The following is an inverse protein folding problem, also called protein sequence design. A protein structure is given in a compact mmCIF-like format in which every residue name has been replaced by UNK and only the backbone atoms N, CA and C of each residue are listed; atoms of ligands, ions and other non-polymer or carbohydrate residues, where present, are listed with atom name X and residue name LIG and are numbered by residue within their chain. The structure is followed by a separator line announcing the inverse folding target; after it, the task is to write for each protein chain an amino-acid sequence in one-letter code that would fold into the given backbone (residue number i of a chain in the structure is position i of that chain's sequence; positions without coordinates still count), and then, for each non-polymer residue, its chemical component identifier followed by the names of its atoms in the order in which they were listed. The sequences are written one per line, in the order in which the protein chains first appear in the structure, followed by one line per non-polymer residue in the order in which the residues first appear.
data_IF_933754084157
#
_entry.id   IF_933754084157
#
_cell.length_a   1.000
_cell.length_b   1.000
_cell.length_c   1.000
_cell.angle_alpha   90.00
_cell.angle_beta   90.00
_cell.angle_gamma   90.00
#
_symmetry.space_group_name_H-M   'P 1'
#
loop_
_entity.id
_entity.type
_entity.pdbx_description
1 polymer ?
#
# COMPACT_ATOMS: atom_id res chain seq x y z
N UNK A 1 -33.06 -16.02 -41.32
CA UNK A 1 -33.31 -16.67 -40.19
C UNK A 1 -33.59 -15.87 -38.79
N UNK A 2 -34.94 -15.08 -38.58
CA UNK A 2 -35.89 -16.13 -37.94
C UNK A 2 -35.49 -17.21 -37.90
N UNK A 3 -36.24 -17.47 -36.41
CA UNK A 3 -37.03 -16.97 -35.63
C UNK A 3 -36.42 -16.80 -34.04
N UNK A 4 -37.29 -16.17 -33.64
CA UNK A 4 -38.73 -16.01 -32.96
C UNK A 4 -39.06 -14.93 -32.13
N UNK A 5 -40.59 -14.75 -32.03
CA UNK A 5 -41.02 -13.37 -31.42
C UNK A 5 -41.79 -13.72 -30.31
N UNK A 6 -42.74 -13.14 -29.66
CA UNK A 6 -43.65 -13.28 -28.79
C UNK A 6 -42.82 -13.79 -27.43
N UNK A 7 -43.42 -12.95 -26.14
CA UNK A 7 -44.59 -12.82 -25.82
C UNK A 7 -45.04 -11.01 -24.81
N UNK A 8 -46.07 -10.69 -25.74
CA UNK A 8 -47.00 -9.55 -24.75
C UNK A 8 -46.31 -8.84 -23.31
N UNK A 9 -46.16 -7.83 -23.06
CA UNK A 9 -46.87 -6.46 -23.93
C UNK A 9 -48.33 -6.02 -23.33
N UNK A 10 -48.89 -5.60 -22.33
CA UNK A 10 -49.98 -5.49 -21.94
C UNK A 10 -49.49 -4.51 -20.63
N UNK A 11 -50.13 -3.89 -19.78
CA UNK A 11 -51.30 -2.73 -20.28
C UNK A 11 -50.51 -1.49 -20.91
N UNK A 12 -50.74 -0.50 -21.41
CA UNK A 12 -50.71 1.27 -21.87
C UNK A 12 -52.40 1.33 -22.13
N UNK A 13 -52.80 2.54 -21.91
CA UNK A 13 -54.04 3.43 -22.34
C UNK A 13 -55.00 3.06 -22.75
N UNK A 14 -56.37 3.06 -21.23
CA UNK A 14 -57.56 3.39 -21.50
C UNK A 14 -57.42 4.94 -20.60
N UNK A 15 -58.74 5.87 -20.67
CA UNK A 15 -59.22 6.53 -21.29
C UNK A 15 -59.08 8.00 -21.32
N UNK A 16 -59.61 9.03 -22.44
CA UNK A 16 -59.37 10.47 -21.95
C UNK A 16 -60.98 10.91 -21.66
N UNK A 17 -61.25 12.02 -20.82
CA UNK A 17 -62.34 12.86 -20.54
C UNK A 17 -63.60 13.00 -20.44
N UNK A 18 -64.32 13.45 -19.27
CA UNK A 18 -65.67 14.11 -19.37
C UNK A 18 -65.99 14.08 -17.94
N UNK A 19 -66.61 15.39 -16.88
CA UNK A 19 -66.81 16.48 -17.50
C UNK A 19 -67.34 17.47 -16.76
N UNK A 20 -67.60 18.53 -17.00
CA UNK A 20 -67.69 19.96 -15.67
C UNK A 20 -69.09 19.59 -14.84
N UNK A 21 -69.16 19.70 -13.69
CA UNK A 21 -70.28 19.85 -13.01
C UNK A 21 -69.95 21.06 -11.65
N UNK A 22 -70.33 21.98 -11.89
CA UNK A 22 -70.11 23.37 -11.14
C UNK A 22 -71.46 23.12 -9.96
N UNK A 23 -71.41 23.04 -8.48
CA UNK A 23 -71.94 22.70 -7.80
C UNK A 23 -71.34 23.42 -6.24
N UNK A 24 -72.36 25.16 -5.90
CA UNK A 24 -71.59 25.90 -4.96
C UNK A 24 -72.23 25.89 -3.87
N UNK A 25 -72.14 24.87 -2.87
CA UNK A 25 -72.88 24.84 -1.62
C UNK A 25 -71.89 26.02 -0.04
N UNK A 26 -72.65 26.95 0.32
CA UNK A 26 -72.12 27.35 1.29
C UNK A 26 -72.24 26.62 3.13
N UNK A 27 -71.25 26.99 4.04
CA UNK A 27 -71.51 26.84 4.85
C UNK A 27 -70.69 25.37 5.47
N UNK A 28 -69.45 25.52 6.47
CA UNK A 28 -69.46 26.12 7.97
C UNK A 28 -68.24 25.75 8.56
N UNK A 29 -68.19 27.05 9.48
CA UNK A 29 -66.80 27.36 9.85
C UNK A 29 -67.17 26.31 11.27
N UNK A 30 -66.15 25.61 11.47
CA UNK A 30 -65.75 24.90 13.03
C UNK A 30 -64.32 25.22 13.05
N UNK A 31 -64.13 26.27 13.68
CA UNK A 31 -63.30 26.02 14.43
C UNK A 31 -63.09 25.22 15.33
N UNK A 32 -62.16 24.02 15.39
CA UNK A 32 -61.50 23.09 16.03
C UNK A 32 -60.36 23.99 17.05
N UNK A 33 -61.42 24.38 18.65
CA UNK A 33 -60.79 24.90 19.57
C UNK A 33 -59.22 23.42 20.30
N UNK A 34 -58.45 24.56 20.12
CA UNK A 34 -57.16 23.35 20.62
C UNK A 34 -57.20 23.12 22.40
N UNK A 35 -58.01 21.91 22.31
CA UNK A 35 -58.25 21.67 24.14
C UNK A 35 -56.87 21.25 24.31
N UNK A 36 -56.24 22.39 25.00
CA UNK A 36 -54.90 22.07 25.96
C UNK A 36 -55.43 21.40 27.46
N UNK A 37 -55.21 20.23 26.87
CA UNK A 37 -56.03 19.06 28.11
C UNK A 37 -54.17 18.62 29.17
N UNK A 38 -53.97 19.48 29.35
CA UNK A 38 -53.03 19.12 30.22
C UNK A 38 -53.53 18.69 31.79
N UNK A 39 -53.63 17.35 31.69
CA UNK A 39 -54.31 16.35 32.66
C UNK A 39 -52.96 15.65 33.86
N UNK A 40 -52.54 16.20 34.29
CA UNK A 40 -51.06 15.31 35.06
C UNK A 40 -51.52 14.21 35.76
N UNK A 41 -51.78 12.55 35.27
CA UNK A 41 -52.45 11.69 35.77
C UNK A 41 -51.30 10.77 35.40
N UNK A 42 -50.65 10.31 36.48
CA UNK A 42 -49.81 9.13 36.29
C UNK A 42 -50.25 7.68 35.69
N UNK A 43 -50.31 7.06 34.45
CA UNK A 43 -50.53 5.96 33.95
C UNK A 43 -49.91 5.53 33.08
N UNK A 44 -48.60 4.80 33.01
CA UNK A 44 -48.34 3.48 31.92
C UNK A 44 -48.56 4.38 30.74
N UNK A 45 -48.47 5.35 30.07
CA UNK A 45 -48.19 5.63 28.90
C UNK A 45 -47.07 6.00 27.60
N UNK A 46 -46.28 4.69 27.75
CA UNK A 46 -44.90 4.55 27.08
C UNK A 46 -45.67 3.40 26.16
N UNK A 47 -44.82 3.38 25.09
CA UNK A 47 -45.16 2.76 23.64
C UNK A 47 -46.36 1.91 23.64
N UNK A 48 -47.45 1.99 24.02
CA UNK A 48 -48.76 1.59 23.52
C UNK A 48 -49.94 2.12 22.94
N UNK A 49 -49.41 3.41 23.12
CA UNK A 49 -50.36 4.63 21.98
C UNK A 49 -50.80 3.98 20.78
N UNK A 50 -52.14 4.30 20.01
CA UNK A 50 -51.89 3.56 18.67
C UNK A 50 -51.78 4.91 17.98
N UNK A 51 -51.32 5.09 16.17
CA UNK A 51 -51.24 6.22 16.16
C UNK A 51 -51.44 6.03 14.19
N UNK A 52 -51.82 7.53 13.99
CA UNK A 52 -52.17 7.38 12.38
C UNK A 52 -50.76 8.58 11.99
N UNK A 53 -50.40 9.49 12.64
CA UNK A 53 -49.41 10.33 12.12
C UNK A 53 -48.45 10.85 13.07
N UNK A 54 -47.68 11.11 12.90
CA UNK A 54 -46.49 11.54 14.56
C UNK A 54 -46.56 12.55 15.36
N UNK A 55 -47.10 13.20 15.18
CA UNK A 55 -48.10 14.66 15.48
C UNK A 55 -48.96 14.10 16.93
N UNK A 56 -49.68 12.56 17.05
CA UNK A 56 -50.33 11.97 17.69
C UNK A 56 -49.30 11.34 18.65
N UNK A 57 -47.73 10.92 17.99
CA UNK A 57 -46.94 10.59 19.22
C UNK A 57 -46.32 11.59 20.16
N UNK A 58 -45.79 11.23 21.19
CA UNK A 58 -45.22 11.96 22.55
C UNK A 58 -43.84 12.57 21.69
N UNK A 59 -43.22 13.59 21.98
CA UNK A 59 -41.75 13.63 21.77
C UNK A 59 -40.62 13.13 21.60
N UNK A 60 -40.07 12.32 20.72
CA UNK A 60 -38.81 11.38 20.73
C UNK A 60 -39.13 10.29 19.92
N UNK A 61 -40.49 10.31 19.54
CA UNK A 61 -41.25 9.11 18.74
C UNK A 61 -41.98 9.25 17.66
N UNK A 62 -41.96 8.56 16.68
CA UNK A 62 -42.76 8.53 15.50
C UNK A 62 -43.72 7.65 15.03
N UNK A 63 -44.50 7.79 14.52
CA UNK A 63 -45.82 6.85 13.86
C UNK A 63 -45.33 5.73 12.89
N UNK A 64 -45.41 4.66 13.58
CA UNK A 64 -45.17 3.64 12.51
C UNK A 64 -46.61 3.42 11.66
N UNK A 65 -46.64 3.49 10.72
CA UNK A 65 -48.07 3.71 9.93
C UNK A 65 -48.31 2.53 9.87
N UNK A 66 -47.92 1.09 9.58
CA UNK A 66 -48.54 -0.17 9.69
C UNK A 66 -48.68 -0.65 10.68
N UNK A 67 -47.99 -0.39 11.59
CA UNK A 67 -48.55 -1.34 12.63
C UNK A 67 -49.11 -0.30 13.40
N UNK A 68 -49.46 0.79 13.11
CA UNK A 68 -50.29 2.29 14.30
C UNK A 68 -49.94 2.18 15.57
N UNK A 69 -48.52 2.37 15.74
CA UNK A 69 -48.05 2.24 17.24
C UNK A 69 -46.82 3.50 17.00
N UNK A 70 -46.95 4.44 18.20
CA UNK A 70 -45.56 5.19 18.18
C UNK A 70 -44.54 4.49 18.47
N UNK A 71 -43.07 4.51 18.19
CA UNK A 71 -41.99 4.15 18.28
C UNK A 71 -41.14 4.96 18.59
N UNK A 72 -40.00 4.57 19.16
CA UNK A 72 -39.24 5.66 19.86
C UNK A 72 -38.16 5.97 18.84
N UNK A 73 -37.31 7.11 18.58
CA UNK A 73 -36.11 7.60 17.76
C UNK A 73 -34.97 7.67 18.35
N UNK A 74 -34.83 7.84 19.81
CA UNK A 74 -33.76 7.51 20.57
C UNK A 74 -34.03 7.78 21.89
N UNK A 75 -32.66 7.38 22.65
CA UNK A 75 -32.97 6.59 24.44
C UNK A 75 -33.53 8.15 25.12
N UNK A 76 -33.68 9.03 24.68
CA UNK A 76 -34.03 10.21 25.62
C UNK A 76 -35.67 10.65 25.32
N UNK A 77 -36.14 9.46 24.08
CA UNK A 77 -37.47 9.32 24.31
C UNK A 77 -37.72 8.29 25.46
N UNK A 78 -37.19 7.60 25.73
CA UNK A 78 -37.57 6.76 26.70
C UNK A 78 -37.48 7.19 28.47
N UNK A 79 -38.56 6.19 28.63
CA UNK A 79 -38.32 6.51 30.65
C UNK A 79 -36.72 6.63 30.93
N UNK A 80 -36.30 6.86 32.10
CA UNK A 80 -34.65 7.05 32.83
C UNK A 80 -34.87 5.61 33.06
N UNK A 81 -33.57 4.91 33.08
CA UNK A 81 -33.50 3.70 33.04
C UNK A 81 -33.93 2.57 31.69
N UNK A 82 -34.60 3.12 30.67
CA UNK A 82 -35.35 2.44 29.17
C UNK A 82 -34.59 3.01 28.47
N UNK A 83 -34.00 1.65 27.36
CA UNK A 83 -33.02 2.67 26.05
C UNK A 83 -34.29 2.22 24.97
N UNK A 84 -33.81 3.11 24.19
CA UNK A 84 -34.64 2.60 22.29
C UNK A 84 -34.15 2.11 21.73
N UNK A 85 -34.68 0.93 21.77
CA UNK A 85 -34.36 -0.80 20.91
C UNK A 85 -34.51 -0.37 19.16
N UNK A 86 -33.64 -0.03 18.61
CA UNK A 86 -33.17 0.31 17.05
C UNK A 86 -34.58 -0.73 16.09
N UNK A 87 -34.50 -1.76 16.34
CA UNK A 87 -35.11 -2.97 15.92
C UNK A 87 -36.76 -2.88 15.76
N UNK A 88 -36.58 -3.06 17.46
CA UNK A 88 -38.59 -3.00 17.65
C UNK A 88 -39.07 -1.64 17.89
N UNK A 89 -38.48 -0.67 17.89
CA UNK A 89 -38.44 0.85 18.17
C UNK A 89 -39.43 0.85 19.54
N UNK A 90 -39.01 -0.37 20.53
CA UNK A 90 -39.74 -0.09 22.28
C UNK A 90 -38.50 0.61 22.67
N UNK A 91 -39.07 1.19 23.89
CA UNK A 91 -38.17 1.05 24.90
C UNK A 91 -38.08 -0.12 26.39
N UNK A 92 -36.91 -0.48 26.29
CA UNK A 92 -36.40 -2.11 26.88
C UNK A 92 -35.53 -1.61 27.88
N UNK A 93 -35.31 -2.66 29.40
CA UNK A 93 -34.44 -2.09 30.14
C UNK A 93 -33.36 -2.57 29.35
N UNK A 94 -32.79 -3.46 28.77
CA UNK A 94 -31.35 -3.59 28.24
C UNK A 94 -31.90 -4.05 26.72
N UNK A 95 -30.65 -3.62 25.75
CA UNK A 95 -30.18 -3.64 24.43
C UNK A 95 -29.07 -4.56 24.18
N UNK A 96 -28.72 -4.47 23.02
CA UNK A 96 -27.57 -5.61 22.58
C UNK A 96 -26.65 -4.43 21.90
N UNK A 97 -25.07 -4.30 22.04
CA UNK A 97 -24.42 -3.97 21.73
C UNK A 97 -24.36 -2.78 22.88
N UNK A 98 -23.45 -1.51 22.32
CA UNK A 98 -23.12 -0.58 23.76
C UNK A 98 -24.20 0.44 23.77
N UNK A 99 -24.03 0.95 24.69
CA UNK A 99 -24.99 2.34 25.51
C UNK A 99 -24.22 3.95 25.41
N UNK A 100 -22.84 3.42 25.64
CA UNK A 100 -21.99 4.41 26.19
C UNK A 100 -20.07 3.80 25.64
N UNK A 101 -19.92 5.04 25.25
CA UNK A 101 -17.93 4.73 24.56
C UNK A 101 -17.25 3.65 25.84
N UNK A 102 -17.43 3.86 27.07
CA UNK A 102 -16.92 2.56 28.09
C UNK A 102 -17.54 1.56 27.83
N UNK A 103 -18.44 1.09 27.11
CA UNK A 103 -18.46 -0.44 26.76
C UNK A 103 -17.34 -0.82 25.72
N UNK A 104 -16.90 -0.33 24.94
CA UNK A 104 -16.01 -0.71 23.52
C UNK A 104 -14.81 -0.35 24.01
N UNK A 105 -13.87 -1.20 22.89
CA UNK A 105 -12.40 -0.60 23.32
C UNK A 105 -11.53 0.50 23.58
N UNK A 106 -10.66 1.23 23.96
CA UNK A 106 -9.92 2.37 24.18
C UNK A 106 -10.09 3.51 23.11
N UNK A 107 -9.51 2.95 21.60
CA UNK A 107 -9.48 2.92 20.25
C UNK A 107 -10.86 3.06 19.45
N UNK A 108 -11.76 2.91 20.50
CA UNK A 108 -13.43 2.84 19.69
C UNK A 108 -14.05 3.93 20.67
N UNK A 109 -15.67 4.23 20.01
CA UNK A 109 -16.38 5.06 20.38
C UNK A 109 -17.90 4.49 20.40
N UNK A 110 -19.47 4.46 21.26
CA UNK A 110 -20.24 4.01 20.79
C UNK A 110 -21.18 4.90 20.02
N UNK A 111 -21.50 4.36 18.67
CA UNK A 111 -22.58 5.22 17.56
C UNK A 111 -24.23 4.48 18.37
N UNK A 112 -24.48 5.42 19.43
CA UNK A 112 -25.60 4.65 20.12
C UNK A 112 -26.60 4.50 19.08
N UNK A 113 -26.60 5.42 18.16
CA UNK A 113 -27.77 4.86 17.11
C UNK A 113 -27.95 3.94 16.43
N UNK A 114 -26.70 2.70 16.51
CA UNK A 114 -26.52 1.47 15.76
C UNK A 114 -26.51 0.40 16.61
N UNK A 115 -26.29 0.82 18.23
CA UNK A 115 -25.32 0.55 19.31
C UNK A 115 -23.91 -0.32 18.52
N UNK A 116 -23.25 0.07 17.84
CA UNK A 116 -22.00 -0.44 17.17
C UNK A 116 -21.02 0.42 17.94
N UNK A 117 -19.89 -0.33 17.96
CA UNK A 117 -18.62 0.45 18.72
C UNK A 117 -17.63 0.17 17.24
N UNK A 118 -17.74 2.14 17.06
CA UNK A 118 -16.40 2.08 15.90
C UNK A 118 -15.19 2.39 15.84
N UNK A 119 -14.34 2.09 15.42
CA UNK A 119 -13.16 2.95 15.46
C UNK A 119 -12.83 4.49 15.47
N UNK A 120 -12.55 4.89 16.13
CA UNK A 120 -12.45 6.43 16.11
C UNK A 120 -11.35 6.56 15.31
N UNK A 121 -11.57 7.89 14.64
CA UNK A 121 -10.78 8.70 13.22
C UNK A 121 -9.12 9.47 14.14
N UNK A 122 -8.49 9.46 13.22
CA UNK A 122 -6.78 9.57 13.23
C UNK A 122 -7.23 11.45 13.30
N UNK A 123 -5.88 11.66 13.01
CA UNK A 123 -5.56 13.34 12.98
C UNK A 123 -5.88 13.57 11.48
N UNK A 124 -6.54 14.70 11.13
CA UNK A 124 -6.85 15.45 10.04
C UNK A 124 -7.61 14.37 9.32
N UNK A 125 -8.63 13.41 9.63
CA UNK A 125 -9.80 12.64 8.78
C UNK A 125 -11.00 12.82 9.05
N UNK A 126 -11.88 13.25 8.27
CA UNK A 126 -13.24 14.01 8.01
C UNK A 126 -13.73 13.51 9.16
N UNK A 127 -14.87 14.75 10.41
CA UNK A 127 -15.97 14.18 11.11
C UNK A 127 -16.91 14.81 10.98
N UNK A 128 -17.99 14.37 11.96
CA UNK A 128 -19.08 14.80 11.97
C UNK A 128 -18.82 15.83 13.75
N UNK A 129 -18.60 14.52 14.44
CA UNK A 129 -19.00 15.08 16.43
C UNK A 129 -17.33 14.49 16.48
N UNK A 130 -17.33 15.24 18.23
CA UNK A 130 -16.06 15.13 18.57
C UNK A 130 -15.87 13.69 19.22
N UNK A 131 -16.91 12.79 19.55
CA UNK A 131 -17.05 12.06 20.07
C UNK A 131 -16.39 10.62 18.82
N UNK A 132 -16.38 10.84 17.46
CA UNK A 132 -15.32 10.29 16.35
C UNK A 132 -14.03 10.29 16.24
N UNK A 133 -13.19 11.35 17.26
CA UNK A 133 -12.04 12.28 17.16
C UNK A 133 -11.29 10.62 18.20
N UNK A 134 -9.66 10.39 17.61
CA UNK A 134 -8.57 9.81 18.38
C UNK A 134 -9.15 9.73 19.58
N UNK A 135 -8.47 10.34 21.07
CA UNK A 135 -8.74 10.43 22.13
C UNK A 135 -9.98 11.50 22.37
N UNK A 136 -10.42 11.26 24.13
CA UNK A 136 -11.72 11.82 24.25
C UNK A 136 -11.32 13.18 25.42
N UNK A 137 -9.91 13.43 24.43
CA UNK A 137 -10.24 15.49 24.66
C UNK A 137 -10.38 15.92 23.25
N UNK A 138 -9.94 14.63 22.36
CA UNK A 138 -9.46 15.57 20.65
C UNK A 138 -11.15 15.95 19.95
N UNK A 139 -11.26 17.03 19.22
CA UNK A 139 -12.36 17.76 18.57
C UNK A 139 -12.38 17.20 17.49
N UNK A 140 -14.00 17.56 16.85
CA UNK A 140 -13.88 17.65 15.34
C UNK A 140 -14.13 19.05 15.13
N UNK A 141 -12.99 19.66 14.68
CA UNK A 141 -12.94 20.68 14.21
C UNK A 141 -13.59 21.45 12.74
N UNK A 142 -14.11 22.68 12.48
CA UNK A 142 -13.94 22.90 11.66
C UNK A 142 -13.23 23.84 10.45
N UNK A 143 -12.71 23.41 9.63
CA UNK A 143 -11.83 24.02 8.59
C UNK A 143 -12.29 25.05 8.40
N UNK A 144 -12.32 26.52 8.18
CA UNK A 144 -13.30 27.61 7.79
C UNK A 144 -12.50 27.67 6.34
N UNK A 145 -11.73 27.20 5.69
CA UNK A 145 -11.21 27.50 4.38
C UNK A 145 -12.05 25.98 3.29
N UNK A 146 -11.96 25.10 4.09
CA UNK A 146 -12.51 24.06 3.44
C UNK A 146 -13.90 23.86 3.48
N UNK A 147 -14.69 24.73 4.69
CA UNK A 147 -15.96 24.41 4.88
C UNK A 147 -16.60 22.64 5.54
N UNK A 148 -15.78 22.22 5.76
CA UNK A 148 -15.91 20.63 6.64
C UNK A 148 -15.34 20.73 7.51
N UNK A 149 -15.67 20.08 8.38
CA UNK A 149 -14.81 19.44 9.67
C UNK A 149 -13.42 18.27 9.87
N UNK A 150 -12.85 18.43 10.71
CA UNK A 150 -11.94 17.27 10.43
C UNK A 150 -11.36 16.99 12.07
N UNK A 151 -10.48 15.97 12.39
CA UNK A 151 -10.71 15.50 14.03
C UNK A 151 -9.01 16.26 13.85
N UNK A 152 -9.04 17.22 14.92
CA UNK A 152 -8.12 17.80 15.45
C UNK A 152 -7.29 17.45 17.08
N UNK A 153 -6.15 16.64 17.03
CA UNK A 153 -5.41 15.94 18.44
C UNK A 153 -5.58 16.94 19.81
N UNK A 154 -5.59 17.04 20.61
CA UNK A 154 -5.87 17.53 21.89
C UNK A 154 -4.42 18.52 22.19
N UNK A 155 -4.11 19.52 22.18
CA UNK A 155 -2.63 19.67 22.92
C UNK A 155 -2.37 20.65 24.10
N UNK A 156 -1.26 20.83 24.56
CA UNK A 156 -0.67 21.89 25.32
C UNK A 156 0.16 22.63 25.15
N UNK A 157 1.25 22.31 24.09
CA UNK A 157 2.22 22.85 23.55
C UNK A 157 2.58 22.01 22.02
N UNK A 158 3.47 23.05 20.67
CA UNK A 158 3.31 22.31 20.35
C UNK A 158 4.25 21.09 20.12
N UNK A 159 4.51 20.65 21.24
CA UNK A 159 5.66 19.15 21.13
C UNK A 159 4.38 18.41 21.39
N UNK A 160 3.24 18.56 21.70
CA UNK A 160 2.16 17.87 21.61
C UNK A 160 1.48 17.01 20.57
N UNK A 161 1.89 17.72 19.24
CA UNK A 161 1.48 17.63 17.96
C UNK A 161 2.80 16.84 16.95
N UNK A 162 1.93 16.13 15.91
CA UNK A 162 2.20 15.87 14.91
C UNK A 162 2.92 16.77 13.65
N UNK A 163 4.30 16.03 13.63
CA UNK A 163 5.17 16.93 12.53
C UNK A 163 4.31 17.67 11.39
N UNK A 164 4.76 18.90 11.13
CA UNK A 164 4.26 19.99 10.17
C UNK A 164 2.66 20.78 10.90
N UNK A 165 2.37 19.78 12.57
CA UNK A 165 1.23 20.63 13.24
C UNK A 165 1.70 21.50 14.11
N UNK A 166 1.13 22.56 14.59
CA UNK A 166 0.86 23.38 15.50
C UNK A 166 0.19 23.48 16.16
N UNK A 167 -0.16 23.65 18.09
CA UNK A 167 -1.00 23.71 19.09
C UNK A 167 -1.52 25.45 18.73
N UNK A 168 -2.52 24.89 17.88
CA UNK A 168 -3.86 26.28 18.09
C UNK A 168 -4.79 26.23 18.66
N UNK A 169 -5.17 27.30 18.78
CA UNK A 169 -6.42 27.98 19.44
C UNK A 169 -7.49 27.52 18.52
N UNK A 170 -8.43 26.48 18.43
CA UNK A 170 -9.56 26.57 17.04
C UNK A 170 -11.12 25.90 17.82
N UNK A 171 -11.70 26.66 17.88
CA UNK A 171 -12.94 26.09 18.67
C UNK A 171 -13.17 26.35 19.93
N UNK A 172 -12.79 27.08 20.26
CA UNK A 172 -12.01 27.51 22.17
C UNK A 172 -11.55 26.81 22.60
N UNK A 173 -10.81 25.52 21.93
CA UNK A 173 -9.80 24.57 22.51
C UNK A 173 -8.32 24.72 21.67
N UNK A 174 -7.53 24.48 22.26
CA UNK A 174 -5.70 23.78 21.89
C UNK A 174 -5.68 22.60 21.31
N UNK A 175 -5.26 22.90 20.10
CA UNK A 175 -5.40 21.70 19.21
C UNK A 175 -4.33 21.33 18.42
N UNK A 176 -3.85 20.87 18.06
CA UNK A 176 -3.33 20.13 16.55
C UNK A 176 -4.06 20.77 15.70
N UNK A 177 -3.30 21.66 14.68
CA UNK A 177 -3.84 22.33 13.10
C UNK A 177 -2.35 22.16 12.64
N UNK A 178 -2.55 21.96 11.38
CA UNK A 178 -1.30 22.23 10.56
C UNK A 178 -1.39 23.55 10.13
N UNK A 179 0.30 23.69 10.57
CA UNK A 179 0.68 24.63 10.46
C UNK A 179 0.65 26.22 8.99
N UNK A 180 0.49 25.44 7.93
CA UNK A 180 0.89 25.65 6.84
C UNK A 180 -0.16 25.37 6.04
N UNK A 181 -0.92 24.89 6.16
CA UNK A 181 -1.78 23.83 5.45
C UNK A 181 -3.17 23.41 6.17
N UNK A 182 -3.88 23.18 4.75
CA UNK A 182 -5.54 22.48 5.60
C UNK A 182 -5.22 20.61 5.77
N UNK A 183 -6.72 20.16 6.22
CA UNK A 183 -6.42 18.87 6.56
C UNK A 183 -6.26 18.20 5.64
N UNK A 184 -6.62 18.65 4.40
CA UNK A 184 -6.84 18.29 3.03
C UNK A 184 -5.30 17.93 2.50
N UNK A 185 -4.87 18.77 2.33
CA UNK A 185 -3.55 18.19 2.07
C UNK A 185 -2.80 17.98 2.83
N UNK A 186 -3.05 17.63 4.45
CA UNK A 186 -2.52 16.70 5.37
C UNK A 186 -3.30 15.61 5.99
N UNK A 187 -4.69 15.68 5.24
CA UNK A 187 -4.57 13.99 5.28
C UNK A 187 -4.54 12.45 5.10
N UNK A 188 -3.61 11.88 5.61
CA UNK A 188 -2.44 10.78 5.15
C UNK A 188 -2.22 10.06 4.17
N UNK A 189 -1.12 10.39 4.22
CA UNK A 189 -0.38 9.77 3.19
C UNK A 189 -1.25 8.62 2.25
N UNK A 190 -1.15 8.94 0.77
CA UNK A 190 -1.56 7.69 0.26
C UNK A 190 -0.51 6.63 -0.07
N UNK A 191 -1.10 5.41 0.59
CA UNK A 191 -0.24 4.61 -0.15
C UNK A 191 0.12 4.01 -1.25
N UNK A 192 1.23 3.32 -1.69
CA UNK A 192 1.55 2.48 -2.59
C UNK A 192 0.85 0.68 -2.23
N UNK A 193 -0.35 0.35 -2.24
CA UNK A 193 -0.72 -0.69 -2.01
C UNK A 193 -0.55 -2.00 -2.61
N UNK A 194 0.31 -1.48 -3.63
CA UNK A 194 1.27 -3.09 -4.65
C UNK A 194 -0.19 -3.91 -5.43
N UNK A 195 -1.38 -3.47 -4.92
CA UNK A 195 -2.59 -4.61 -5.73
C UNK A 195 -2.04 -4.47 -7.09
N UNK A 196 -2.28 -5.75 -7.97
CA UNK A 196 -2.01 -6.10 -8.88
C UNK A 196 -2.97 -5.62 -9.85
N UNK A 197 -2.72 -4.75 -10.70
CA UNK A 197 -3.07 -4.21 -11.92
C UNK A 197 -2.89 -4.18 -13.13
N UNK A 198 -3.82 -4.31 -14.46
CA UNK A 198 -3.04 -3.97 -16.08
C UNK A 198 -3.95 -2.41 -16.68
N UNK A 199 -4.99 -1.86 -15.58
CA UNK A 199 -5.40 -0.77 -15.51
C UNK A 199 -5.04 0.03 -14.50
N UNK A 200 -5.60 1.70 -14.31
CA UNK A 200 -6.22 2.51 -13.33
C UNK A 200 -7.40 2.43 -12.54
N UNK A 201 -7.96 1.37 -13.43
CA UNK A 201 -9.69 0.87 -13.16
C UNK A 201 -9.43 -0.10 -11.88
N UNK A 202 -8.59 -0.50 -11.64
CA UNK A 202 -8.62 -1.87 -10.81
C UNK A 202 -8.05 -1.91 -9.25
N UNK A 203 -6.96 -0.11 -9.10
CA UNK A 203 -6.07 0.28 -8.25
C UNK A 203 -7.71 0.31 -7.07
N UNK A 204 -8.44 -0.52 -6.58
CA UNK A 204 -9.56 0.16 -5.68
C UNK A 204 -9.12 -0.11 -4.31
N UNK A 205 -7.99 -0.43 -3.79
CA UNK A 205 -7.45 -0.23 -2.35
C UNK A 205 -7.21 0.76 -1.64
N UNK A 206 -6.68 1.88 -2.61
CA UNK A 206 -6.25 3.17 -2.28
C UNK A 206 -6.71 4.09 -2.94
N UNK A 207 -7.12 5.43 -2.08
CA UNK A 207 -7.90 6.31 -3.05
C UNK A 207 -7.33 7.55 -3.69
N UNK A 208 -6.11 7.52 -4.16
CA UNK A 208 -5.91 8.14 -5.58
C UNK A 208 -4.75 7.39 -6.04
N UNK A 209 -4.59 6.27 -6.58
CA UNK A 209 -3.72 5.09 -7.49
C UNK A 209 -3.98 5.21 -8.82
N UNK A 210 -2.80 5.06 -9.38
CA UNK A 210 -2.24 4.76 -10.84
C UNK A 210 -1.92 3.14 -11.25
N UNK A 211 -2.26 2.20 -12.00
CA UNK A 211 -1.60 0.92 -12.31
C UNK A 211 -0.05 1.48 -12.17
N UNK A 212 1.08 1.46 -12.20
CA UNK A 212 2.14 1.40 -12.94
C UNK A 212 2.17 0.31 -13.86
N UNK A 213 2.20 0.40 -15.11
CA UNK A 213 2.06 -0.89 -16.12
C UNK A 213 3.05 -1.55 -16.68
N UNK A 214 4.40 -1.15 -15.44
CA UNK A 214 5.73 -1.69 -15.89
C UNK A 214 6.05 -2.43 -15.00
N UNK A 215 5.57 -1.99 -13.41
CA UNK A 215 5.56 -2.78 -12.53
C UNK A 215 4.53 -3.92 -12.41
N UNK A 216 3.17 -3.67 -12.80
CA UNK A 216 1.70 -4.44 -13.30
C UNK A 216 1.35 -4.18 -11.71
N UNK A 217 1.57 -2.75 -10.90
CA UNK A 217 1.41 -2.72 -9.28
C UNK A 217 0.58 -1.33 -8.99
N UNK A 218 -0.75 -1.14 -8.47
CA UNK A 218 -1.07 -0.20 -8.47
C UNK A 218 -0.31 0.30 -6.82
N UNK A 219 0.39 2.28 -7.84
CA UNK A 219 1.06 3.14 -6.75
C UNK A 219 0.32 4.67 -6.28
N UNK A 220 0.93 5.13 -5.62
CA UNK A 220 -0.20 6.55 -5.25
C UNK A 220 0.54 7.69 -6.52
N UNK A 221 -0.85 7.93 -7.00
CA UNK A 221 -0.45 8.96 -8.12
C UNK A 221 0.26 9.93 -7.63
N UNK A 222 0.17 10.37 -6.57
CA UNK A 222 1.06 11.58 -5.77
C UNK A 222 1.64 10.71 -4.57
N UNK A 223 2.88 10.94 -4.70
CA UNK A 223 3.64 10.47 -3.19
C UNK A 223 3.31 11.91 -2.35
N UNK A 224 2.51 11.53 -1.09
CA UNK A 224 2.38 12.77 -0.31
C UNK A 224 3.70 12.76 1.04
N UNK A 225 4.13 11.58 1.01
CA UNK A 225 5.40 11.56 1.95
C UNK A 225 6.71 12.72 1.32
N UNK A 226 7.15 13.19 2.66
CA UNK A 226 8.64 14.03 2.50
C UNK A 226 9.49 13.12 2.12
N UNK A 227 10.32 13.67 1.04
CA UNK A 227 12.21 12.48 0.67
C UNK A 227 12.57 11.63 2.02
N UNK A 228 12.76 10.27 1.80
CA UNK A 228 13.40 9.66 2.25
C UNK A 228 12.28 8.77 3.47
N UNK A 229 10.91 9.01 3.45
CA UNK A 229 9.81 8.46 3.88
C UNK A 229 8.68 7.73 3.07
N UNK A 230 8.07 6.50 3.43
CA UNK A 230 7.22 5.66 2.20
C UNK A 230 6.22 6.03 3.28
N UNK A 231 4.61 6.14 2.56
CA UNK A 231 3.35 5.63 3.67
C UNK A 231 3.20 4.60 4.01
N UNK A 232 2.95 4.28 5.16
CA UNK A 232 2.48 3.17 5.79
C UNK A 232 1.23 2.81 4.94
N UNK A 233 0.65 1.55 4.69
CA UNK A 233 -0.36 1.41 4.04
C UNK A 233 -1.94 0.37 5.09
N UNK A 234 -1.17 0.51 6.46
CA UNK A 234 -2.11 0.23 7.00
C UNK A 234 -2.74 1.46 8.36
N UNK A 235 -1.40 2.45 8.58
CA UNK A 235 -1.83 3.20 9.52
C UNK A 235 -2.07 4.80 8.66
N UNK A 236 -1.48 4.89 7.33
CA UNK A 236 -1.45 6.06 6.44
C UNK A 236 -0.77 6.80 7.34
N UNK A 237 0.11 6.72 7.90
CA UNK A 237 1.15 7.46 8.50
C UNK A 237 2.77 7.30 7.32
N UNK A 238 3.63 8.57 7.26
CA UNK A 238 4.88 8.62 6.51
C UNK A 238 5.72 8.31 7.83
N UNK A 239 6.28 6.86 7.30
CA UNK A 239 6.91 5.97 7.96
C UNK A 239 9.05 6.18 7.44
N UNK A 240 9.61 5.91 7.91
CA UNK A 240 10.75 6.30 7.64
C UNK A 240 11.34 4.96 6.21
N UNK A 241 12.00 5.89 5.12
CA UNK A 241 11.86 4.09 3.68
C UNK A 241 13.12 3.87 4.13
N UNK A 242 12.75 2.36 4.23
CA UNK A 242 14.21 1.39 4.22
C UNK A 242 14.89 1.74 3.09
N UNK A 243 16.47 1.55 3.00
CA UNK A 243 17.17 1.82 1.82
C UNK A 243 18.35 0.09 2.08
N UNK A 244 18.02 -0.51 3.61
CA UNK A 244 18.67 -1.68 3.66
C UNK A 244 17.73 -2.90 4.57
N UNK A 245 18.21 -4.06 4.13
CA UNK A 245 17.14 -5.16 4.55
C UNK A 245 17.70 -4.75 6.36
N UNK A 246 18.50 -4.48 6.82
CA UNK A 246 19.07 -4.22 7.85
C UNK A 246 18.08 -3.46 8.55
N UNK A 247 17.65 -2.16 8.15
CA UNK A 247 17.13 -0.93 8.74
C UNK A 247 15.46 -1.59 8.65
N UNK A 248 14.69 -2.41 8.55
CA UNK A 248 13.79 -3.28 8.95
C UNK A 248 13.72 -3.78 9.89
N UNK A 249 14.93 -4.30 10.51
CA UNK A 249 15.32 -5.12 11.79
C UNK A 249 15.01 -4.02 12.66
N UNK A 250 14.12 -3.02 13.21
CA UNK A 250 14.01 -2.00 14.10
C UNK A 250 12.03 -1.70 13.92
N UNK A 251 11.93 -2.25 12.81
CA UNK A 251 10.43 -1.64 12.52
C UNK A 251 9.62 -2.72 13.10
N UNK A 252 8.53 -1.87 13.91
CA UNK A 252 7.57 -2.79 14.61
C UNK A 252 6.29 -3.86 13.95
N UNK A 253 6.49 -3.83 13.15
CA UNK A 253 5.95 -5.07 11.91
C UNK A 253 6.62 -6.16 12.09
N UNK A 254 7.77 -5.69 12.31
CA UNK A 254 9.21 -6.99 12.15
C UNK A 254 9.58 -7.46 13.18
N UNK A 255 9.07 -6.92 14.68
CA UNK A 255 9.60 -7.28 15.64
C UNK A 255 9.67 -9.02 16.02
N UNK A 256 9.10 -9.78 15.35
CA UNK A 256 8.72 -11.30 15.16
C UNK A 256 8.84 -11.72 14.26
N UNK A 257 9.86 -11.26 12.84
CA UNK A 257 9.79 -11.78 11.00
C UNK A 257 10.77 -10.93 10.73
N UNK A 258 11.43 -11.65 9.94
CA UNK A 258 12.69 -11.39 9.14
C UNK A 258 12.06 -10.51 8.12
N UNK A 259 12.32 -9.34 7.66
CA UNK A 259 11.69 -8.39 7.40
C UNK A 259 12.50 -8.25 5.99
N UNK A 260 12.80 -7.78 4.92
CA UNK A 260 12.89 -6.98 3.61
C UNK A 260 13.13 -5.63 3.24
N UNK A 261 13.95 -5.13 3.15
CA UNK A 261 13.39 -3.53 2.23
C UNK A 261 13.41 -4.38 0.38
N UNK A 262 11.56 -3.60 0.60
CA UNK A 262 11.02 -3.78 -0.93
C UNK A 262 10.75 -2.99 -1.06
N UNK A 263 10.85 -1.70 -2.19
CA UNK A 263 10.29 -0.75 -2.91
C UNK A 263 10.41 0.11 -1.71
N UNK A 264 11.38 0.27 -0.92
CA UNK A 264 11.60 1.06 0.04
C UNK A 264 10.62 0.84 1.84
N UNK A 265 9.50 -0.11 1.72
CA UNK A 265 9.15 -0.62 2.32
C UNK A 265 9.59 -1.97 3.09
N UNK A 266 9.78 -1.59 4.79
CA UNK A 266 9.83 -3.07 5.22
C UNK A 266 8.53 -4.04 5.09
N UNK A 267 8.46 -5.42 4.63
CA UNK A 267 7.36 -6.26 4.04
C UNK A 267 8.32 -7.70 4.73
N UNK A 268 7.42 -8.26 6.05
CA UNK A 268 8.05 -9.25 6.33
C UNK A 268 8.15 -10.74 5.47
N UNK A 269 8.78 -11.19 5.44
CA UNK A 269 9.14 -12.56 5.07
C UNK A 269 9.36 -13.68 5.55
N UNK A 270 8.11 -14.52 4.58
CA UNK A 270 7.82 -15.91 5.91
C UNK A 270 9.39 -16.82 4.96
N UNK A 271 10.41 -16.87 5.72
CA UNK A 271 11.53 -17.52 5.63
C UNK A 271 10.84 -19.22 6.14
N UNK A 272 11.68 -20.27 4.74
CA UNK A 272 11.24 -21.49 5.54
C UNK A 272 12.56 -22.43 4.73
N UNK A 273 12.44 -23.86 5.24
CA UNK A 273 13.48 -24.90 5.23
C UNK A 273 12.86 -26.09 4.03
N UNK A 274 11.53 -26.33 4.29
CA UNK A 274 10.26 -27.04 3.64
C UNK A 274 9.10 -26.29 2.65
N UNK A 275 8.59 -27.10 2.06
CA UNK A 275 7.68 -26.66 1.11
C UNK A 275 6.24 -26.50 1.89
N UNK A 276 6.58 -27.54 3.44
CA UNK A 276 5.44 -27.61 4.27
C UNK A 276 5.25 -26.40 5.12
N UNK A 277 6.90 -25.36 5.18
CA UNK A 277 6.68 -24.45 6.32
C UNK A 277 5.93 -23.17 5.40
N UNK A 278 5.49 -23.09 4.34
CA UNK A 278 4.80 -21.63 3.61
C UNK A 278 3.25 -22.25 3.31
N UNK A 279 2.66 -21.45 3.38
CA UNK A 279 1.22 -21.49 3.26
C UNK A 279 0.12 -22.21 1.88
N UNK A 280 -0.88 -22.93 2.08
CA UNK A 280 -1.32 -23.31 1.02
C UNK A 280 -0.95 -22.38 -0.37
N UNK A 281 -0.67 -22.94 -1.66
CA UNK A 281 -0.27 -22.56 -2.51
C UNK A 281 0.98 -21.78 -2.77
N UNK A 282 2.07 -21.40 -1.90
CA UNK A 282 3.21 -21.26 -2.06
C UNK A 282 3.74 -22.48 -2.05
N UNK A 283 5.34 -21.92 -2.48
CA UNK A 283 6.65 -22.90 -2.71
C UNK A 283 7.90 -22.16 -2.04
N UNK A 284 8.99 -23.03 -1.05
CA UNK A 284 9.80 -22.50 -0.60
C UNK A 284 10.74 -22.61 -1.65
N UNK A 285 11.45 -21.46 -1.98
CA UNK A 285 12.92 -21.36 -3.08
C UNK A 285 14.10 -20.87 -2.23
N UNK A 286 15.07 -22.04 -1.72
CA UNK A 286 16.21 -21.98 -1.41
C UNK A 286 17.44 -21.49 -1.92
N UNK A 287 17.93 -20.07 -1.90
CA UNK A 287 18.86 -20.06 -2.71
C UNK A 287 20.15 -20.71 -2.99
N UNK A 288 21.20 -20.97 -3.67
CA UNK A 288 21.94 -21.90 -4.03
C UNK A 288 23.08 -21.32 -2.84
N UNK A 289 23.86 -22.58 -1.67
CA UNK A 289 24.50 -21.92 -0.71
C UNK A 289 23.81 -21.80 0.64
N UNK A 290 22.15 -21.86 0.32
CA UNK A 290 22.13 -21.29 1.81
C UNK A 290 20.84 -22.59 1.99
N UNK A 291 21.15 -22.75 3.89
CA UNK A 291 19.93 -23.48 4.46
C UNK A 291 18.54 -23.28 4.29
N UNK A 292 17.80 -22.04 4.02
CA UNK A 292 16.92 -21.35 4.73
C UNK A 292 16.55 -20.58 3.50
N UNK A 293 15.11 -20.54 2.95
CA UNK A 293 14.79 -19.59 1.59
C UNK A 293 13.38 -19.07 2.18
N UNK A 294 12.80 -18.65 1.03
CA UNK A 294 11.39 -17.42 1.11
C UNK A 294 10.80 -18.47 0.41
N UNK A 295 9.22 -18.17 1.20
CA UNK A 295 7.88 -18.69 0.96
C UNK A 295 7.44 -17.61 -0.46
N UNK A 296 7.46 -18.69 -1.70
CA UNK A 296 7.02 -17.25 -3.07
C UNK A 296 5.59 -18.11 -3.32
N UNK A 297 4.66 -17.45 -3.80
CA UNK A 297 3.50 -17.56 -5.04
C UNK A 297 4.43 -19.06 -5.55
N UNK A 298 3.06 -19.70 -5.37
CA UNK A 298 3.35 -21.03 -6.62
C UNK A 298 2.39 -21.15 -7.62
N UNK A 299 2.31 -21.62 -8.97
CA UNK A 299 2.25 -21.42 -9.94
C UNK A 299 1.38 -22.92 -10.42
N UNK A 300 0.49 -22.98 -11.69
CA UNK A 300 -0.28 -24.13 -12.24
C UNK A 300 -0.19 -23.64 -13.69
N UNK A 301 -0.32 -22.67 -13.86
CA UNK A 301 -0.02 -22.28 -15.44
C UNK A 301 0.60 -20.67 -15.79
N UNK A 302 1.31 -20.36 -16.99
CA UNK A 302 2.03 -19.11 -16.80
C UNK A 302 1.25 -18.28 -17.06
N UNK A 303 -0.42 -17.82 -16.77
CA UNK A 303 -1.19 -16.86 -16.69
C UNK A 303 -1.32 -16.64 -15.43
N UNK A 304 -0.74 -17.36 -14.37
CA UNK A 304 -0.48 -16.77 -12.95
C UNK A 304 1.02 -16.71 -13.03
N UNK A 305 1.48 -15.65 -13.71
CA UNK A 305 2.54 -15.60 -13.71
C UNK A 305 3.39 -14.08 -13.82
N UNK A 306 4.00 -13.36 -13.31
CA UNK A 306 3.86 -11.46 -13.94
C UNK A 306 4.23 -11.62 -15.55
N UNK A 307 4.18 -10.80 -16.42
CA UNK A 307 4.59 -10.58 -17.79
C UNK A 307 6.18 -10.75 -17.75
N UNK A 308 6.51 -11.97 -18.88
CA UNK A 308 7.90 -11.93 -19.00
C UNK A 308 8.63 -13.01 -17.97
N UNK A 309 7.72 -13.76 -17.16
CA UNK A 309 8.09 -15.17 -16.50
C UNK A 309 6.54 -16.28 -16.90
N UNK A 310 7.25 -17.23 -16.70
CA UNK A 310 6.59 -18.50 -16.97
C UNK A 310 6.51 -19.44 -15.66
N UNK A 311 5.65 -20.68 -15.64
CA UNK A 311 5.38 -21.04 -14.82
C UNK A 311 6.40 -22.61 -14.64
N UNK A 312 7.40 -22.89 -14.22
CA UNK A 312 7.78 -24.24 -13.76
C UNK A 312 8.54 -24.54 -12.97
N UNK A 313 9.10 -26.14 -12.82
CA UNK A 313 9.66 -26.42 -11.54
C UNK A 313 11.22 -26.52 -12.02
N UNK A 314 11.85 -25.89 -12.00
CA UNK A 314 13.49 -25.39 -12.35
C UNK A 314 14.62 -27.19 -11.65
N UNK A 315 14.03 -26.72 -10.44
CA UNK A 315 14.41 -28.05 -9.63
C UNK A 315 13.86 -29.30 -8.68
N UNK A 316 12.73 -29.44 -9.36
CA UNK A 316 12.28 -30.24 -8.74
C UNK A 316 11.75 -30.14 -7.34
N UNK A 317 11.16 -28.75 -6.90
CA UNK A 317 11.03 -28.35 -5.62
C UNK A 317 9.28 -28.12 -4.94
N UNK A 318 8.99 -27.53 -7.06
CA UNK A 318 7.68 -27.34 -7.23
C UNK A 318 7.08 -26.15 -7.72
N UNK A 319 6.59 -26.20 -9.03
CA UNK A 319 6.38 -24.96 -9.64
C UNK A 319 6.50 -23.31 -9.15
N UNK A 320 6.78 -22.83 -9.51
CA UNK A 320 7.01 -21.31 -9.56
C UNK A 320 7.33 -20.34 -10.56
N UNK A 321 7.00 -19.29 -10.83
CA UNK A 321 7.38 -18.24 -11.82
C UNK A 321 9.35 -18.09 -12.04
N UNK A 322 9.26 -18.19 -13.10
CA UNK A 322 10.51 -18.01 -13.16
C UNK A 322 10.73 -17.00 -15.48
N UNK A 323 11.44 -16.54 -15.25
CA UNK A 323 12.44 -15.96 -16.12
C UNK A 323 12.12 -16.29 -17.28
N UNK A 324 10.94 -15.99 -18.31
CA UNK A 324 11.31 -16.34 -19.49
C UNK A 324 12.11 -15.20 -20.56
N UNK A 325 12.76 -15.62 -21.13
CA UNK A 325 13.17 -14.83 -23.07
C UNK A 325 13.16 -15.57 -23.90
N UNK A 326 13.47 -14.64 -24.78
CA UNK A 326 13.56 -14.74 -26.29
C UNK A 326 15.16 -14.72 -26.91
N UNK A 327 15.99 -13.88 -26.17
CA UNK A 327 17.31 -13.42 -26.32
C UNK A 327 17.76 -13.08 -25.02
N UNK A 328 18.89 -13.19 -24.69
CA UNK A 328 19.64 -12.61 -23.10
C UNK A 328 19.42 -11.32 -23.04
N UNK A 329 19.26 -10.39 -23.55
CA UNK A 329 18.73 -8.75 -22.68
C UNK A 329 17.22 -9.34 -22.64
N UNK A 330 16.36 -10.33 -22.36
CA UNK A 330 15.44 -10.30 -21.53
C UNK A 330 15.60 -10.98 -20.63
N UNK A 331 16.87 -11.18 -20.19
CA UNK A 331 17.62 -11.88 -18.71
C UNK A 331 18.23 -10.61 -18.03
N UNK A 332 18.84 -11.16 -17.10
CA UNK A 332 19.66 -9.82 -15.83
C UNK A 332 20.72 -10.10 -16.15
N UNK A 333 21.98 -9.27 -16.07
CA UNK A 333 23.07 -9.31 -16.34
C UNK A 333 24.20 -10.01 -16.28
N UNK A 334 23.66 -10.56 -15.01
CA UNK A 334 24.03 -12.16 -14.67
C UNK A 334 23.45 -13.74 -14.66
N UNK A 335 22.85 -13.10 -16.11
CA UNK A 335 21.95 -14.63 -17.11
C UNK A 335 21.85 -14.43 -17.87
N UNK A 336 22.10 -15.59 -18.72
CA UNK A 336 21.87 -15.94 -20.29
C UNK A 336 20.73 -16.55 -20.64
N UNK A 337 20.02 -16.55 -22.47
CA UNK A 337 18.59 -16.81 -22.30
C UNK A 337 19.26 -18.37 -23.03
N UNK A 338 19.06 -19.50 -22.23
CA UNK A 338 19.19 -20.73 -22.82
C UNK A 338 17.39 -21.05 -22.37
N UNK A 339 16.98 -21.91 -24.01
CA UNK A 339 15.88 -22.99 -24.00
C UNK A 339 14.61 -22.28 -23.26
N UNK A 340 14.75 -20.61 -23.37
CA UNK A 340 13.70 -19.78 -23.11
C UNK A 340 13.52 -19.65 -21.58
N UNK A 341 14.55 -19.66 -21.11
CA UNK A 341 14.50 -19.73 -19.61
C UNK A 341 16.33 -19.10 -19.20
N UNK A 342 16.02 -18.05 -18.43
CA UNK A 342 17.26 -17.17 -18.06
C UNK A 342 17.99 -18.36 -17.02
N UNK A 343 19.01 -18.36 -17.07
CA UNK A 343 20.12 -19.53 -16.97
C UNK A 343 21.52 -18.74 -16.55
N UNK A 344 21.74 -18.69 -15.20
CA UNK A 344 22.77 -18.21 -14.69
C UNK A 344 24.33 -18.50 -15.63
N UNK A 345 25.13 -16.88 -15.26
CA UNK A 345 25.70 -17.13 -16.55
C UNK A 345 26.31 -15.62 -16.39
N UNK A 346 26.57 -14.91 -17.38
CA UNK A 346 27.25 -13.68 -18.03
C UNK A 346 26.49 -12.94 -18.79
N UNK A 347 26.19 -11.62 -19.11
CA UNK A 347 26.33 -11.00 -20.69
C UNK A 347 27.07 -10.44 -21.08
N UNK A 348 28.11 -9.67 -20.12
CA UNK A 348 28.91 -8.53 -20.17
C UNK A 348 30.10 -8.55 -19.28
N UNK A 349 30.84 -7.89 -18.82
CA UNK A 349 32.62 -8.42 -18.37
C UNK A 349 32.22 -7.55 -16.99
N UNK A 350 31.65 -7.04 -16.63
CA UNK A 350 31.27 -5.80 -15.69
C UNK A 350 30.33 -6.66 -14.61
N UNK A 351 29.62 -7.66 -15.00
CA UNK A 351 28.89 -9.01 -13.55
C UNK A 351 30.09 -9.70 -13.46
N UNK A 352 31.30 -10.38 -13.73
CA UNK A 352 32.49 -10.88 -13.41
C UNK A 352 33.05 -10.56 -12.19
N UNK A 353 33.66 -11.37 -11.62
CA UNK A 353 34.51 -10.93 -10.64
C UNK A 353 35.85 -10.19 -11.06
N UNK A 354 36.39 -10.34 -10.20
CA UNK A 354 37.73 -9.17 -10.94
C UNK A 354 38.58 -10.69 -10.85
N UNK A 355 39.83 -10.30 -12.49
CA UNK A 355 40.15 -10.97 -13.25
C UNK A 355 38.96 -12.32 -13.88
N UNK A 356 38.45 -11.88 -14.28
CA UNK A 356 37.35 -12.79 -15.13
C UNK A 356 36.38 -11.76 -16.51
N UNK A 357 36.38 -12.87 -17.16
CA UNK A 357 35.66 -11.97 -18.63
C UNK A 357 34.51 -12.91 -18.53
N UNK A 358 33.70 -12.30 -19.12
CA UNK A 358 32.39 -13.16 -19.60
C UNK A 358 32.69 -13.72 -21.57
N UNK A 359 32.56 -14.99 -21.33
CA UNK A 359 33.30 -15.70 -22.52
C UNK A 359 32.15 -16.48 -22.31
N UNK A 360 31.78 -17.19 -23.54
CA UNK A 360 30.84 -18.09 -24.12
C UNK A 360 30.24 -18.26 -25.75
N UNK A 361 29.61 -19.19 -26.06
CA UNK A 361 28.80 -18.70 -27.50
C UNK A 361 27.94 -19.60 -27.27
N UNK A 362 26.63 -19.33 -26.49
CA UNK A 362 25.37 -19.79 -26.23
C UNK A 362 24.97 -20.00 -25.16
N UNK A 363 25.81 -20.18 -23.69
CA UNK A 363 25.82 -19.68 -22.20
C UNK A 363 26.98 -19.08 -21.94
N UNK A 364 27.38 -17.90 -21.95
CA UNK A 364 28.55 -17.04 -21.40
C UNK A 364 28.64 -17.54 -19.93
N UNK A 365 29.78 -17.84 -19.78
CA UNK A 365 30.39 -18.24 -18.20
C UNK A 365 31.08 -17.04 -17.71
N UNK A 366 31.59 -16.10 -16.81
CA UNK A 366 32.12 -15.84 -15.90
C UNK A 366 33.71 -16.91 -15.94
N UNK A 367 34.54 -16.45 -16.71
CA UNK A 367 36.04 -17.43 -17.29
C UNK A 367 36.99 -16.39 -16.78
N UNK A 368 37.88 -17.00 -15.63
CA UNK A 368 39.46 -16.20 -14.94
C UNK A 368 39.96 -16.51 -16.06
N UNK A 369 40.79 -15.15 -16.41
CA UNK A 369 41.86 -15.12 -17.28
C UNK A 369 43.10 -15.11 -16.46
N UNK A 370 43.91 -15.73 -17.35
CA UNK A 370 45.35 -16.22 -16.91
C UNK A 370 46.45 -15.40 -17.28
N UNK A 371 47.56 -14.50 -16.59
CA UNK A 371 48.57 -13.48 -17.08
C UNK A 371 47.85 -11.80 -17.28
N UNK A 372 47.07 -11.92 -16.38
CA UNK A 372 46.62 -10.62 -15.54
C UNK A 372 47.68 -10.38 -14.22
N UNK A 373 47.66 -8.92 -14.01
CA UNK A 373 48.29 -8.71 -12.55
C UNK A 373 49.71 -9.62 -12.59
N UNK A 374 50.49 -9.99 -13.18
CA UNK A 374 51.72 -10.59 -13.56
C UNK A 374 52.81 -9.88 -13.10
N UNK A 375 53.67 -10.15 -12.11
CA UNK A 375 54.66 -8.79 -12.43
C UNK A 375 55.82 -9.29 -13.36
N UNK A 376 56.57 -7.99 -13.91
CA UNK A 376 57.42 -8.42 -14.72
C UNK A 376 58.70 -7.43 -14.44
N UNK A 377 59.62 -7.47 -14.72
CA UNK A 377 61.11 -6.78 -14.79
C UNK A 377 60.94 -5.03 -15.59
N UNK A 378 60.75 -4.14 -15.45
CA UNK A 378 60.01 -3.20 -15.89
C UNK A 378 61.24 -2.06 -15.97
N UNK A 379 60.97 -1.73 -17.17
CA UNK A 379 62.32 -0.95 -17.57
C UNK A 379 62.70 0.15 -16.64
N UNK A 380 63.97 0.50 -16.46
CA UNK A 380 64.19 1.39 -15.04
C UNK A 380 63.15 2.86 -14.66
N UNK A 381 63.62 3.23 -16.09
CA UNK A 381 62.65 4.53 -16.28
C UNK A 381 61.20 4.57 -15.50
N UNK A 382 60.58 5.18 -15.02
CA UNK A 382 59.34 5.33 -14.12
C UNK A 382 58.55 5.92 -15.24
N UNK A 383 57.07 5.54 -15.53
CA UNK A 383 56.20 5.49 -16.68
C UNK A 383 56.51 5.22 -17.87
N UNK A 384 57.44 4.28 -18.05
CA UNK A 384 57.78 3.39 -19.62
C UNK A 384 57.45 2.05 -19.52
N UNK A 385 56.92 1.66 -20.84
CA UNK A 385 56.78 0.43 -21.19
C UNK A 385 57.33 -0.09 -21.70
N UNK A 386 57.79 -1.69 -22.02
CA UNK A 386 58.47 -2.69 -22.99
C UNK A 386 57.76 -3.19 -23.38
N UNK A 387 58.18 -3.72 -24.56
CA UNK A 387 57.44 -4.68 -25.16
C UNK A 387 57.79 -6.06 -24.68
N UNK A 388 56.53 -7.24 -24.00
CA UNK A 388 57.23 -8.35 -23.71
C UNK A 388 56.20 -9.39 -24.38
N UNK A 389 56.74 -9.70 -25.33
CA UNK A 389 56.19 -10.31 -26.27
C UNK A 389 54.90 -9.62 -27.20
N UNK A 390 53.52 -10.81 -27.07
CA UNK A 390 52.28 -9.91 -27.18
C UNK A 390 51.71 -9.03 -25.82
N UNK A 391 52.18 -8.64 -25.39
CA UNK A 391 51.97 -7.84 -24.23
C UNK A 391 53.52 -6.63 -23.61
N UNK A 392 52.59 -6.14 -23.06
CA UNK A 392 53.70 -4.96 -22.35
C UNK A 392 53.82 -5.01 -20.51
N UNK A 393 55.11 -4.44 -20.86
CA UNK A 393 55.54 -4.68 -19.65
C UNK A 393 56.01 -3.02 -18.74
N UNK A 394 55.01 -2.82 -17.69
CA UNK A 394 55.48 -1.16 -17.53
C UNK A 394 55.27 -0.60 -16.12
N UNK A 395 56.28 -0.01 -15.99
CA UNK A 395 56.69 0.36 -14.64
C UNK A 395 55.43 1.53 -13.96
N UNK A 396 54.77 1.27 -13.11
CA UNK A 396 53.91 2.00 -12.63
C UNK A 396 54.38 2.41 -11.08
N UNK A 397 54.54 3.35 -10.82
CA UNK A 397 55.46 3.83 -9.37
C UNK A 397 56.01 2.68 -8.50
N UNK A 398 57.34 2.22 -9.75
CA UNK A 398 58.11 1.48 -9.24
C UNK A 398 58.28 -0.66 -9.26
N UNK A 399 56.77 -0.84 -9.58
CA UNK A 399 56.24 -2.10 -9.43
C UNK A 399 56.21 -2.13 -11.41
N UNK A 400 56.52 -3.42 -11.72
CA UNK A 400 56.40 -3.71 -13.37
C UNK A 400 55.00 -4.53 -13.37
N UNK A 401 54.01 -3.72 -14.08
CA UNK A 401 52.89 -4.77 -14.16
C UNK A 401 52.94 -5.49 -15.69
N UNK A 402 52.72 -6.19 -15.87
CA UNK A 402 52.21 -7.36 -17.29
C UNK A 402 50.44 -6.77 -18.07
N UNK A 403 50.74 -5.56 -18.90
CA UNK A 403 48.98 -5.31 -19.35
C UNK A 403 49.17 -5.86 -20.87
N UNK A 404 47.73 -6.82 -20.95
CA UNK A 404 48.02 -7.17 -22.49
C UNK A 404 47.38 -6.27 -23.34
N UNK A 405 47.59 -6.22 -24.47
CA UNK A 405 46.51 -5.69 -25.59
C UNK A 405 45.40 -5.44 -25.49
N UNK A 406 44.51 -4.02 -25.33
CA UNK A 406 43.61 -4.42 -25.12
C UNK A 406 43.23 -3.29 -26.81
N UNK A 407 43.63 -3.15 -27.68
CA UNK A 407 43.22 -2.66 -28.85
C UNK A 407 42.18 -3.52 -30.16
N UNK A 408 42.20 -4.87 -29.57
CA UNK A 408 41.21 -6.13 -30.34
C UNK A 408 39.76 -6.44 -29.47
N UNK A 409 40.36 -6.23 -28.39
CA UNK A 409 39.66 -6.75 -27.21
C UNK A 409 38.83 -5.92 -26.00
N UNK A 410 37.71 -6.16 -25.47
CA UNK A 410 37.86 -5.01 -24.10
C UNK A 410 38.38 -5.98 -22.95
N UNK A 411 38.62 -4.98 -21.77
CA UNK A 411 39.44 -5.65 -20.75
C UNK A 411 38.63 -6.16 -19.74
N UNK A 412 39.18 -6.75 -19.13
CA UNK A 412 37.84 -7.64 -17.84
C UNK A 412 37.93 -6.45 -17.03
N UNK A 413 36.64 -7.13 -15.98
CA UNK A 413 36.39 -6.24 -15.20
C UNK A 413 37.28 -6.06 -14.46
N UNK A 414 37.81 -4.77 -13.19
CA UNK A 414 38.75 -4.20 -12.82
C UNK A 414 40.03 -3.67 -13.40
N UNK A 415 39.71 -3.34 -14.95
CA UNK A 415 41.13 -3.70 -15.85
C UNK A 415 40.67 -1.75 -16.73
N UNK A 416 41.15 -0.66 -16.56
CA UNK A 416 40.67 -0.25 -17.81
C UNK A 416 42.04 -0.36 -19.00
N UNK A 417 41.08 -0.24 -20.52
CA UNK A 417 42.50 0.17 -21.54
C UNK A 417 42.72 1.04 -21.47
N UNK A 418 43.98 1.67 -21.37
CA UNK A 418 44.89 2.69 -21.17
C UNK A 418 45.66 3.13 -22.24
N UNK A 419 45.29 4.25 -22.94
CA UNK A 419 46.58 4.72 -24.31
C UNK A 419 48.18 5.15 -23.98
N UNK A 420 48.78 4.23 -24.11
CA UNK A 420 50.31 4.09 -23.85
C UNK A 420 51.19 4.62 -25.19
N UNK A 421 50.07 5.52 -25.86
CA UNK A 421 50.63 6.89 -26.43
C UNK A 421 51.06 5.62 -28.34
N UNK A 422 52.36 5.95 -28.58
CA UNK A 422 52.73 4.90 -29.56
C UNK A 422 53.02 3.46 -29.84
N UNK A 423 52.76 3.25 -28.33
CA UNK A 423 52.71 1.22 -27.86
C UNK A 423 51.30 1.19 -28.03
N UNK A 424 50.04 1.75 -28.54
CA UNK A 424 48.95 1.25 -28.41
C UNK A 424 48.20 1.33 -27.35
N UNK A 425 47.08 0.18 -26.69
CA UNK A 425 46.66 0.14 -25.70
C UNK A 425 47.08 -0.65 -25.07
N UNK A 426 46.63 -0.78 -23.39
CA UNK A 426 47.02 -1.90 -22.54
C UNK A 426 45.89 -1.75 -21.62
N UNK A 427 45.48 -3.20 -21.20
CA UNK A 427 44.54 -2.91 -19.98
C UNK A 427 45.53 -3.11 -18.87
N UNK A 428 45.29 -2.14 -17.62
CA UNK A 428 45.61 -1.90 -16.77
C UNK A 428 44.84 -2.00 -15.15
N UNK A 429 45.37 -2.67 -14.08
CA UNK A 429 44.25 -2.38 -13.07
C UNK A 429 44.11 -1.28 -12.70
N UNK A 430 42.49 -1.08 -12.83
CA UNK A 430 41.91 0.14 -12.44
C UNK A 430 42.01 0.51 -10.47
N UNK A 431 42.35 -0.15 -10.11
CA UNK A 431 43.19 0.49 -8.68
C UNK A 431 44.05 -1.18 -8.19
N UNK A 432 45.45 -0.40 -7.78
CA UNK A 432 46.29 -1.27 -7.69
C UNK A 432 46.02 -2.13 -6.13
N UNK A 433 44.88 -2.12 -6.14
CA UNK A 433 44.35 -3.46 -4.92
C UNK A 433 43.67 -4.79 -5.75
N UNK A 434 43.71 -4.44 -7.19
CA UNK A 434 43.10 -5.79 -7.92
C UNK A 434 43.89 -6.68 -7.91
N UNK A 435 45.65 -6.46 -8.18
CA UNK A 435 46.15 -7.55 -8.27
C UNK A 435 47.08 -7.74 -6.56
N UNK A 436 46.16 -7.39 -5.92
CA UNK A 436 46.60 -8.04 -4.12
C UNK A 436 45.65 -9.00 -4.46
N UNK A 437 44.77 -9.32 -4.97
CA UNK A 437 43.31 -10.42 -5.04
C UNK A 437 44.09 -11.68 -5.12
N UNK A 438 44.23 -12.17 -3.94
CA UNK A 438 44.19 -13.70 -4.55
C UNK A 438 43.82 -14.38 -5.69
N UNK A 439 42.82 -14.36 -6.27
CA UNK A 439 41.71 -14.49 -7.69
C UNK A 439 43.03 -14.03 -8.72
N UNK A 440 43.43 -13.33 -8.58
CA UNK A 440 44.00 -12.71 -9.71
C UNK A 440 45.82 -12.99 -9.67
N UNK A 441 45.77 -13.78 -8.56
CA UNK A 441 47.67 -14.32 -8.78
C UNK A 441 47.12 -15.94 -9.51
#
# INVERSE_FOLDING_TARGET
MQEERAVLSSLRSWISAAALVVGAALLSVSACKGSTSDTPDGGGGGALATCSVDSECRTGFRCHRELHRCVCTSDSACPSGLYCNAFTGQCVSEVPGCTSDGQCAPSEYCEVSSRTCRKRRAFCEPCTEDVQCGASADRCIRDDQLGRSFCGKACSTDADCPDQATCQSRGGTQTCWPAAATCESLSGCNPDTLQSCTADAECTEGSDQVCDVVQGACVARKRTCPFGQVCDKDTHTCTSACTTDEECALDPDCENTVCRCTNNQCVPVAVCKSRSECQPGQVCVIPPGQSEGECRPSCTSDDQCPLGTACADPDGGGNRCVATCSSDADCALSENCSAARCVPGCQANEVCGFCERCAGTRVKQCTRMTGYCQTCMPPVTPNTCSPAGADWCCNLGGSGVLAKNCASAPCPNGFDCIDIGTLGRGCFPSNPSVCASPTCQ
#
